data_IF_747581634321
#
_entry.id   IF_747581634321
#
_cell.length_a   1.000
_cell.length_b   1.000
_cell.length_c   1.000
_cell.angle_alpha   90.00
_cell.angle_beta   90.00
_cell.angle_gamma   90.00
#
_symmetry.space_group_name_H-M   'P 1'
#
loop_
_entity.id
_entity.type
_entity.pdbx_description
1 polymer ?
#
# COMPACT_ATOMS: atom_id res chain seq x y z
N UNK A 1 20.91 28.90 2.61
CA UNK A 1 19.89 27.82 3.51
C UNK A 1 18.61 27.55 3.72
N UNK A 2 17.88 28.75 3.91
CA UNK A 2 16.15 28.47 4.24
C UNK A 2 15.63 28.29 3.26
N UNK A 3 16.28 28.49 1.57
CA UNK A 3 15.18 28.61 0.71
C UNK A 3 15.74 27.38 -0.47
N UNK A 4 16.76 29.03 -1.24
CA UNK A 4 17.41 28.17 -2.67
C UNK A 4 18.20 26.57 -2.79
N UNK A 5 18.30 26.23 -1.66
CA UNK A 5 18.90 24.71 -1.19
C UNK A 5 18.21 24.01 0.06
N UNK A 6 16.73 24.31 0.10
CA UNK A 6 16.02 23.51 1.35
C UNK A 6 15.54 22.34 0.91
N UNK A 7 15.68 21.43 0.90
CA UNK A 7 15.15 20.06 0.42
C UNK A 7 14.10 20.00 1.81
N UNK A 8 12.52 20.50 1.70
CA UNK A 8 11.76 20.27 3.04
C UNK A 8 11.37 18.86 2.87
N UNK A 9 10.84 18.19 3.76
CA UNK A 9 9.90 16.64 3.75
C UNK A 9 8.70 16.59 3.07
N UNK A 10 8.06 17.67 3.24
CA UNK A 10 6.38 18.36 2.84
C UNK A 10 5.86 19.57 2.56
N UNK A 11 5.38 19.88 1.45
CA UNK A 11 4.94 21.61 1.32
C UNK A 11 3.77 21.38 2.37
N UNK A 12 3.50 22.89 2.71
CA UNK A 12 2.75 23.73 3.02
C UNK A 12 1.17 23.41 2.50
N UNK A 13 0.19 23.05 3.06
CA UNK A 13 -1.72 22.59 2.72
C UNK A 13 -2.38 23.83 2.53
N UNK A 14 -3.22 23.76 1.44
CA UNK A 14 -4.22 24.49 1.17
C UNK A 14 -4.99 25.33 2.72
N UNK A 15 -5.66 26.04 2.73
CA UNK A 15 -6.70 26.88 3.82
C UNK A 15 -7.63 26.39 4.54
N UNK A 16 -8.08 25.35 3.91
CA UNK A 16 -9.23 24.29 4.53
C UNK A 16 -8.34 23.26 5.83
N UNK A 17 -7.12 23.06 5.70
CA UNK A 17 -6.56 22.09 6.68
C UNK A 17 -5.23 22.63 6.54
N UNK A 18 -5.20 23.76 7.09
CA UNK A 18 -3.78 24.63 7.47
C UNK A 18 -2.53 24.48 7.74
N UNK A 19 -1.72 23.97 7.33
CA UNK A 19 -0.25 23.17 8.22
C UNK A 19 0.93 24.04 7.26
N UNK A 20 1.63 23.98 7.84
CA UNK A 20 3.07 25.19 7.57
C UNK A 20 3.85 23.39 6.94
N UNK A 21 5.08 23.59 5.95
CA UNK A 21 6.07 22.39 5.61
C UNK A 21 6.05 21.50 6.92
N UNK A 22 6.87 20.55 6.41
CA UNK A 22 6.99 19.29 7.12
C UNK A 22 5.82 18.71 8.04
N UNK A 23 4.93 18.78 7.71
CA UNK A 23 3.43 18.11 8.07
C UNK A 23 3.05 16.99 7.34
N UNK A 24 2.52 16.13 7.57
CA UNK A 24 2.06 14.59 7.31
C UNK A 24 1.18 14.90 6.29
N UNK A 25 0.09 15.83 5.67
CA UNK A 25 -0.66 16.18 5.02
C UNK A 25 -0.08 16.35 3.64
N UNK A 26 1.07 17.19 3.91
CA UNK A 26 1.84 17.53 2.47
C UNK A 26 3.06 16.19 2.06
N UNK A 27 2.97 15.47 2.74
CA UNK A 27 4.25 14.50 2.57
C UNK A 27 3.89 13.58 1.31
N UNK A 28 4.40 13.03 -0.14
CA UNK A 28 4.45 12.91 -0.96
C UNK A 28 4.27 11.03 -0.34
N UNK A 29 3.60 10.68 -1.58
CA UNK A 29 3.82 9.19 -1.14
C UNK A 29 5.01 8.57 -1.57
N UNK A 30 5.93 9.00 -2.31
CA UNK A 30 7.01 8.55 -3.12
C UNK A 30 8.21 9.30 -2.28
N UNK A 31 8.19 10.51 -1.66
CA UNK A 31 8.94 10.48 -0.28
C UNK A 31 9.03 9.73 0.81
N UNK A 32 7.50 9.57 1.05
CA UNK A 32 6.99 8.44 2.27
C UNK A 32 8.17 6.96 1.97
N UNK A 33 7.93 6.74 0.62
CA UNK A 33 8.78 5.56 -0.05
C UNK A 33 10.13 5.45 0.45
N UNK A 34 10.87 6.58 -0.12
CA UNK A 34 12.24 6.42 0.41
C UNK A 34 12.59 7.04 2.00
N UNK A 35 11.67 7.57 2.41
CA UNK A 35 11.89 7.37 4.19
C UNK A 35 12.50 6.08 4.47
N UNK A 36 11.08 5.25 4.17
CA UNK A 36 11.33 3.79 4.78
C UNK A 36 12.87 3.16 4.05
N UNK A 37 13.64 2.84 5.12
CA UNK A 37 14.88 2.31 5.03
C UNK A 37 14.65 0.77 4.22
N UNK A 38 13.83 0.08 4.31
CA UNK A 38 13.49 -1.43 3.86
C UNK A 38 14.63 -1.93 2.36
N UNK A 39 14.09 -1.07 1.04
CA UNK A 39 14.60 -0.97 0.20
C UNK A 39 16.18 -1.17 0.37
N UNK A 40 17.00 -0.22 1.25
CA UNK A 40 18.50 -0.66 0.88
C UNK A 40 19.16 -2.12 1.57
N UNK A 41 18.23 -2.77 2.47
CA UNK A 41 18.52 -3.86 3.29
C UNK A 41 18.11 -5.48 2.46
N UNK A 42 16.79 -5.16 2.02
CA UNK A 42 15.80 -6.34 1.51
C UNK A 42 15.47 -5.96 -0.14
N UNK A 43 16.99 -5.88 -0.70
CA UNK A 43 16.78 -5.20 -2.29
C UNK A 43 16.07 -7.02 -3.48
N UNK A 44 15.87 -7.96 -2.65
CA UNK A 44 15.63 -9.12 -3.49
C UNK A 44 14.15 -9.40 -3.42
N UNK A 45 13.18 -9.19 -1.90
CA UNK A 45 12.06 -8.80 -1.65
C UNK A 45 11.25 -7.81 -1.68
N UNK A 46 10.41 -7.62 -2.89
CA UNK A 46 10.12 -6.49 -3.34
C UNK A 46 8.57 -6.44 -2.70
N UNK A 47 8.53 -7.39 -2.19
CA UNK A 47 6.97 -7.56 -1.63
C UNK A 47 6.95 -7.21 0.25
N UNK A 48 8.16 -7.61 1.04
CA UNK A 48 8.62 -6.91 2.08
C UNK A 48 8.71 -5.58 1.99
N UNK A 49 9.62 -5.15 1.02
CA UNK A 49 9.72 -3.21 0.78
C UNK A 49 8.20 -2.55 0.42
N UNK A 50 7.26 -3.05 -0.41
CA UNK A 50 5.78 -2.73 0.01
C UNK A 50 4.97 -2.95 0.83
N UNK A 51 5.38 -3.63 1.52
CA UNK A 51 4.51 -4.27 3.16
C UNK A 51 5.17 -2.97 4.12
N UNK A 52 6.64 -2.78 4.48
CA UNK A 52 7.14 -2.07 5.29
C UNK A 52 6.65 -0.54 5.05
N UNK A 53 6.60 -0.12 3.43
CA UNK A 53 6.39 1.06 3.16
C UNK A 53 4.95 1.56 3.32
N UNK A 54 3.55 0.57 3.23
CA UNK A 54 2.37 0.27 3.91
C UNK A 54 2.07 0.32 5.33
N UNK A 55 3.01 -0.31 5.85
CA UNK A 55 3.21 -0.03 7.21
C UNK A 55 3.32 1.21 7.68
N UNK A 56 4.39 1.85 7.70
CA UNK A 56 4.56 3.24 7.61
C UNK A 56 3.71 4.15 6.78
N UNK A 57 3.14 3.69 6.24
CA UNK A 57 2.33 5.04 5.40
C UNK A 57 0.92 4.78 6.24
N UNK A 58 0.62 3.29 6.80
CA UNK A 58 -0.96 3.53 7.28
C UNK A 58 -0.68 3.97 8.83
N UNK A 59 0.37 4.16 9.46
CA UNK A 59 0.62 4.60 10.66
C UNK A 59 0.71 6.05 10.50
N UNK A 60 1.86 6.29 9.65
CA UNK A 60 1.22 8.21 9.68
C UNK A 60 0.50 8.65 9.03
N UNK A 61 -0.04 8.33 7.76
CA UNK A 61 -1.48 9.01 7.08
C UNK A 61 -3.04 8.49 8.21
N UNK A 62 -3.07 7.59 8.73
CA UNK A 62 -4.40 7.16 9.05
C UNK A 62 -4.75 7.33 10.76
N UNK A 63 -3.21 7.02 11.33
CA UNK A 63 -3.72 7.15 12.57
C UNK A 63 -3.06 8.67 13.43
N UNK A 64 -2.09 8.65 12.69
CA UNK A 64 -1.34 10.26 13.08
C UNK A 64 -2.13 11.61 12.52
N UNK A 65 -2.24 11.33 10.96
CA UNK A 65 -2.50 12.69 9.86
C UNK A 65 -4.72 12.96 10.43
N UNK A 66 -4.80 11.40 9.86
CA UNK A 66 -6.17 11.43 9.79
C UNK A 66 -6.97 11.36 11.15
N UNK A 67 -6.45 10.31 11.92
CA UNK A 67 -7.15 10.07 12.93
C UNK A 67 -6.66 10.90 14.14
N UNK A 68 -5.90 11.68 14.28
CA UNK A 68 -5.12 12.66 14.88
C UNK A 68 -5.87 14.54 14.63
N UNK A 69 -4.26 14.32 13.68
CA UNK A 69 -4.42 16.57 13.01
C UNK A 69 -5.47 16.44 12.11
N UNK A 70 -6.75 15.56 11.60
CA UNK A 70 -7.66 15.85 10.72
C UNK A 70 -9.02 15.43 12.02
N UNK A 71 -8.70 14.97 12.44
CA UNK A 71 -10.05 14.42 13.68
C UNK A 71 -10.06 13.86 15.31
N UNK A 72 -9.02 13.62 15.48
CA UNK A 72 -8.95 13.21 16.78
C UNK A 72 -9.99 12.25 18.02
N UNK A 73 -9.51 11.88 19.27
CA UNK A 73 -10.44 10.67 19.79
C UNK A 73 -9.78 9.87 19.78
N UNK A 74 -11.11 8.65 19.60
CA UNK A 74 -10.48 7.19 19.81
C UNK A 74 -9.29 6.73 18.34
N UNK A 75 -9.75 7.62 17.28
CA UNK A 75 -8.99 7.37 16.18
C UNK A 75 -8.98 6.62 15.92
N UNK A 76 -8.04 6.08 14.79
CA UNK A 76 -8.07 5.40 13.43
C UNK A 76 -6.86 3.88 13.28
N UNK A 77 -6.91 3.46 14.43
CA UNK A 77 -6.03 2.50 14.86
C UNK A 77 -5.89 1.12 14.60
N UNK A 78 -7.58 0.47 14.13
CA UNK A 78 -7.96 -0.44 13.40
C UNK A 78 -8.29 -0.32 11.59
N UNK A 79 -8.20 0.58 11.69
CA UNK A 79 -8.24 0.98 10.33
C UNK A 79 -6.90 0.79 9.62
N UNK A 80 -5.41 1.38 10.52
CA UNK A 80 -4.29 1.24 10.03
C UNK A 80 -3.62 -0.29 10.41
N UNK A 81 -3.72 -0.71 11.60
CA UNK A 81 -3.25 -2.10 11.80
C UNK A 81 -4.11 -3.27 10.75
N UNK A 82 -4.95 -3.12 10.16
CA UNK A 82 -5.34 -4.00 9.24
C UNK A 82 -4.22 -4.26 8.58
N UNK A 83 -3.62 -3.27 7.53
CA UNK A 83 -2.43 -3.20 7.21
C UNK A 83 -1.16 -3.69 7.58
N UNK A 84 -1.00 -4.16 8.60
CA UNK A 84 0.32 -4.34 9.27
C UNK A 84 0.61 -5.33 10.42
N UNK A 85 -0.88 -6.45 10.33
CA UNK A 85 -0.72 -7.22 11.62
C UNK A 85 -1.06 -8.75 11.06
N UNK A 86 -0.67 -9.39 11.95
CA UNK A 86 -1.43 -10.68 11.54
C UNK A 86 -1.28 -11.56 10.32
N UNK A 87 -0.50 -10.34 9.32
CA UNK A 87 0.21 -11.24 8.40
C UNK A 87 -0.75 -11.36 7.07
N UNK A 88 -2.02 -10.79 7.18
CA UNK A 88 -2.83 -10.74 6.49
C UNK A 88 -2.95 -9.98 4.35
N UNK A 89 -1.96 -9.17 4.89
CA UNK A 89 -1.72 -8.14 3.78
C UNK A 89 -0.68 -9.12 3.05
N UNK A 90 0.24 -9.40 3.99
CA UNK A 90 1.24 -10.07 3.29
C UNK A 90 1.55 -11.48 2.66
N UNK A 91 0.29 -12.07 3.28
CA UNK A 91 -0.18 -13.27 2.78
C UNK A 91 -0.65 -12.98 1.11
N UNK A 92 -1.71 -12.65 1.28
CA UNK A 92 -2.24 -11.91 0.07
C UNK A 92 -0.88 -11.30 -1.09
N UNK A 93 -0.20 -10.06 -0.46
CA UNK A 93 0.41 -9.83 -1.87
C UNK A 93 1.57 -10.32 -1.92
N UNK A 94 2.22 -11.78 -1.20
CA UNK A 94 3.18 -12.74 -1.69
C UNK A 94 2.44 -13.55 -2.63
N UNK A 95 0.86 -14.46 -2.44
CA UNK A 95 0.23 -15.09 -3.46
C UNK A 95 0.03 -14.64 -4.45
N UNK A 96 -0.30 -12.87 -4.53
CA UNK A 96 -0.55 -12.29 -5.91
C UNK A 96 0.67 -12.01 -6.94
N UNK A 97 1.75 -11.85 -5.83
CA UNK A 97 3.08 -11.21 -6.53
C UNK A 97 3.26 -12.85 -7.66
N UNK A 98 3.45 -14.38 -6.59
CA UNK A 98 3.91 -15.64 -7.21
C UNK A 98 2.83 -15.90 -7.76
N UNK A 99 1.78 -15.68 -8.21
CA UNK A 99 0.72 -15.87 -9.37
C UNK A 99 1.24 -15.10 -10.72
N UNK A 100 1.79 -14.08 -10.31
CA UNK A 100 2.09 -13.02 -11.24
C UNK A 100 3.73 -13.34 -12.08
N UNK A 101 4.36 -13.87 -10.86
CA UNK A 101 5.47 -14.07 -11.46
C UNK A 101 5.57 -15.56 -12.23
N UNK A 102 5.05 -16.59 -11.70
CA UNK A 102 4.79 -18.08 -12.47
C UNK A 102 4.33 -17.37 -13.49
N UNK A 103 3.27 -16.91 -14.01
CA UNK A 103 2.26 -16.74 -14.95
C UNK A 103 2.98 -15.99 -16.19
N UNK A 104 3.69 -14.56 -15.79
CA UNK A 104 4.80 -14.16 -16.95
C UNK A 104 5.80 -14.35 -16.75
N UNK A 105 6.63 -15.43 -16.46
CA UNK A 105 7.81 -15.81 -15.73
C UNK A 105 8.39 -14.49 -15.45
N UNK A 106 8.46 -13.71 -14.53
CA UNK A 106 8.71 -12.77 -13.99
C UNK A 106 9.75 -13.16 -12.92
N UNK A 107 10.82 -12.13 -12.30
CA UNK A 107 11.15 -12.05 -11.25
C UNK A 107 11.73 -10.74 -10.75
N UNK A 108 12.72 -10.90 -9.60
CA UNK A 108 13.12 -9.72 -9.31
C UNK A 108 14.02 -9.39 -10.59
N UNK A 109 13.81 -7.74 -10.57
CA UNK A 109 14.42 -7.09 -12.25
C UNK A 109 13.88 -7.34 -13.44
N UNK A 110 13.21 -8.33 -13.31
CA UNK A 110 12.26 -8.92 -14.87
C UNK A 110 10.79 -8.33 -14.77
N UNK A 111 9.98 -7.63 -15.59
CA UNK A 111 8.82 -7.42 -15.23
C UNK A 111 8.14 -7.51 -17.32
N UNK A 112 6.75 -7.21 -16.92
CA UNK A 112 6.10 -7.35 -18.20
C UNK A 112 5.67 -5.98 -18.56
N UNK A 113 5.44 -5.55 -20.10
CA UNK A 113 5.18 -4.30 -19.75
C UNK A 113 3.68 -4.49 -19.33
N UNK A 114 3.10 -2.94 -18.85
CA UNK A 114 2.21 -2.47 -18.36
C UNK A 114 0.99 -2.62 -19.46
N UNK A 115 0.26 -3.25 -19.37
CA UNK A 115 -1.21 -3.16 -20.20
C UNK A 115 -2.56 -3.67 -19.40
N UNK A 116 -4.08 -3.31 -20.12
CA UNK A 116 -4.97 -3.47 -19.03
C UNK A 116 -5.44 -4.89 -18.88
N UNK A 117 -4.68 -5.75 -19.85
CA UNK A 117 -4.69 -6.75 -19.98
C UNK A 117 -3.94 -7.68 -18.85
N UNK A 118 -2.76 -7.05 -18.28
CA UNK A 118 -1.96 -7.61 -17.31
C UNK A 118 -2.42 -6.97 -16.18
N UNK A 119 -2.93 -6.21 -16.11
CA UNK A 119 -3.78 -5.36 -14.88
C UNK A 119 -5.26 -6.37 -14.09
N UNK A 120 -5.73 -6.34 -15.79
CA UNK A 120 -6.81 -7.40 -15.19
C UNK A 120 -6.94 -8.72 -14.72
N UNK A 121 -5.84 -9.42 -15.15
CA UNK A 121 -5.09 -10.76 -14.74
C UNK A 121 -4.98 -10.66 -13.40
N UNK A 122 -3.86 -9.87 -13.57
CA UNK A 122 -3.41 -10.06 -11.63
C UNK A 122 -4.09 -9.41 -10.88
N UNK A 123 -4.71 -8.56 -10.94
CA UNK A 123 -5.80 -6.99 -9.75
C UNK A 123 -6.88 -8.18 -9.85
N UNK A 124 -7.43 -9.19 -11.05
CA UNK A 124 -8.60 -9.63 -10.24
C UNK A 124 -8.20 -10.93 -9.82
N UNK A 125 -7.26 -12.12 -9.85
CA UNK A 125 -6.97 -12.84 -9.40
C UNK A 125 -6.38 -12.64 -7.77
N UNK A 126 -5.76 -11.65 -7.97
CA UNK A 126 -5.46 -11.09 -6.26
C UNK A 126 -6.70 -11.03 -5.29
N UNK A 127 -7.69 -10.02 -5.98
CA UNK A 127 -8.80 -9.74 -5.14
C UNK A 127 -9.41 -10.79 -5.03
N UNK A 128 -9.81 -11.86 -6.14
CA UNK A 128 -10.04 -13.02 -5.55
C UNK A 128 -9.93 -13.56 -4.55
N UNK A 129 -8.49 -14.32 -4.18
CA UNK A 129 -7.95 -14.64 -4.00
C UNK A 129 -8.04 -14.13 -2.27
N UNK A 130 -7.63 -12.94 -2.51
CA UNK A 130 -8.07 -12.83 -0.53
C UNK A 130 -9.42 -12.05 -0.17
N UNK A 131 -10.03 -12.07 -1.30
CA UNK A 131 -11.96 -12.32 -1.01
C UNK A 131 -11.92 -13.44 -0.34
N UNK A 132 -11.61 -14.78 -1.48
CA UNK A 132 -12.22 -15.94 -0.71
C UNK A 132 -11.19 -16.25 1.00
N UNK A 133 -10.11 -15.89 1.03
CA UNK A 133 -9.19 -16.03 2.77
C UNK A 133 -10.42 -15.54 3.15
N UNK A 134 -10.86 -14.11 3.66
CA UNK A 134 -11.88 -14.05 4.23
C UNK A 134 -13.20 -15.04 4.64
N UNK A 135 -13.75 -15.30 2.99
CA UNK A 135 -14.77 -16.28 3.35
C UNK A 135 -14.20 -17.89 3.97
N UNK A 136 -13.19 -18.40 3.58
CA UNK A 136 -12.76 -19.95 4.03
C UNK A 136 -12.09 -19.74 5.61
N UNK A 137 -11.77 -18.86 5.95
CA UNK A 137 -10.99 -18.23 7.08
C UNK A 137 -11.62 -17.27 8.37
N UNK A 138 -13.46 -17.78 9.02
CA UNK A 138 -14.02 -16.92 9.09
C UNK A 138 -13.37 -15.74 10.64
N UNK A 139 -11.85 -16.66 11.31
CA UNK A 139 -11.23 -15.49 12.21
C UNK A 139 -10.64 -14.91 11.35
N UNK A 140 -10.02 -14.84 10.37
CA UNK A 140 -9.58 -13.34 9.75
C UNK A 140 -10.88 -12.55 9.10
N UNK A 141 -12.45 -12.87 9.16
CA UNK A 141 -13.63 -12.02 8.52
C UNK A 141 -13.48 -11.11 10.24
N UNK A 142 -13.86 -12.27 10.97
CA UNK A 142 -14.15 -11.78 12.66
C UNK A 142 -12.33 -10.34 12.65
N UNK A 143 -11.09 -10.48 12.67
CA UNK A 143 -10.29 -9.83 12.93
C UNK A 143 -10.40 -8.88 12.09
N UNK A 144 -10.27 -8.51 10.80
CA UNK A 144 -10.72 -7.58 9.80
C UNK A 144 -12.39 -7.20 9.91
N UNK A 145 -13.09 -7.20 10.82
CA UNK A 145 -14.31 -6.59 11.12
C UNK A 145 -15.08 -6.10 10.42
N UNK A 146 -14.51 -4.80 10.04
CA UNK A 146 -14.56 -3.45 9.41
C UNK A 146 -14.43 -3.56 7.76
N UNK A 147 -15.75 -3.21 7.20
CA UNK A 147 -15.44 -3.52 5.35
C UNK A 147 -14.47 -2.80 5.02
N UNK A 148 -14.04 -1.62 5.38
CA UNK A 148 -12.94 -0.49 4.84
C UNK A 148 -11.68 -1.52 5.38
N UNK A 149 -11.32 -2.19 6.53
CA UNK A 149 -9.78 -3.16 6.47
C UNK A 149 -10.12 -3.81 5.52
N UNK A 150 -10.66 -4.54 4.87
CA UNK A 150 -11.14 -5.80 4.40
C UNK A 150 -10.77 -5.18 2.97
N UNK A 151 -11.27 -4.39 2.14
CA UNK A 151 -11.32 -3.29 0.99
C UNK A 151 -9.79 -2.98 1.09
N UNK A 152 -8.94 -2.09 1.87
CA UNK A 152 -7.89 -1.85 2.27
C UNK A 152 -6.63 -2.67 1.62
N UNK A 153 -6.80 -4.10 2.59
CA UNK A 153 -5.97 -5.22 2.77
C UNK A 153 -6.02 -5.33 1.29
N UNK A 154 -7.02 -6.59 0.48
CA UNK A 154 -6.93 -6.43 -0.67
C UNK A 154 -6.79 -5.93 -1.56
N UNK A 155 -7.09 -4.38 -1.94
CA UNK A 155 -6.50 -3.61 -3.04
C UNK A 155 -4.96 -3.30 -2.76
N UNK A 156 -4.25 -2.98 -1.52
CA UNK A 156 -3.06 -3.13 -1.31
C UNK A 156 -2.34 -3.85 -1.67
N UNK A 157 -2.62 -5.30 -1.64
CA UNK A 157 -2.18 -6.61 -2.24
C UNK A 157 -1.94 -6.65 -3.67
N UNK A 158 -3.33 -6.54 -4.35
CA UNK A 158 -3.87 -6.48 -5.97
C UNK A 158 -3.00 -5.38 -6.38
N UNK A 159 -2.64 -4.49 -5.76
CA UNK A 159 -2.49 -3.05 -6.77
C UNK A 159 -1.11 -3.12 -6.28
N UNK A 160 -0.08 -3.69 -5.29
CA UNK A 160 1.47 -4.30 -5.23
C UNK A 160 1.63 -4.97 -6.12
N UNK A 161 1.21 -6.52 -6.04
CA UNK A 161 1.58 -7.15 -6.72
C UNK A 161 1.51 -6.82 -8.57
N UNK A 162 0.80 -6.45 -9.11
CA UNK A 162 0.72 -5.64 -10.68
C UNK A 162 1.46 -4.66 -10.78
N UNK A 163 2.17 -3.41 -9.47
CA UNK A 163 3.39 -2.69 -9.50
C UNK A 163 4.69 -3.42 -9.89
N UNK A 164 4.58 -4.52 -9.12
CA UNK A 164 5.89 -5.44 -8.87
C UNK A 164 6.09 -6.39 -10.07
N UNK A 165 5.16 -6.73 -11.15
CA UNK A 165 5.07 -7.56 -12.26
C UNK A 165 5.26 -6.37 -13.11
N UNK A 166 4.99 -4.89 -13.16
CA UNK A 166 5.24 -4.03 -14.11
C UNK A 166 6.21 -3.03 -14.16
N UNK A 167 6.55 -2.97 -13.12
CA UNK A 167 7.93 -2.42 -12.51
C UNK A 167 7.03 -0.88 -12.47
N UNK A 168 5.73 -0.50 -12.85
CA UNK A 168 4.93 0.40 -12.92
C UNK A 168 3.33 1.00 -11.99
N UNK A 169 3.87 2.04 -11.36
CA UNK A 169 3.06 2.72 -10.47
C UNK A 169 1.95 2.67 -10.96
N UNK A 170 1.53 3.40 -12.23
CA UNK A 170 0.13 3.94 -12.51
C UNK A 170 -0.65 2.75 -12.92
N UNK A 171 -0.09 1.40 -12.98
CA UNK A 171 -0.36 0.28 -13.37
C UNK A 171 -0.97 -0.43 -12.37
N UNK A 172 -0.16 -0.60 -10.75
CA UNK A 172 -0.83 -0.67 -9.55
C UNK A 172 -2.09 0.23 -9.56
N UNK A 173 -1.84 1.17 -9.32
CA UNK A 173 -3.19 2.78 -8.95
C UNK A 173 -4.44 1.78 -10.28
N UNK A 174 -4.41 1.29 -11.31
CA UNK A 174 -5.38 1.16 -12.15
C UNK A 174 -5.87 -0.45 -11.41
N UNK A 175 -4.36 -1.01 -10.63
CA UNK A 175 -5.74 -2.26 -10.37
C UNK A 175 -6.06 -2.13 -8.83
N UNK A 176 -5.19 -1.25 -8.16
CA UNK A 176 -6.01 -0.48 -6.97
C UNK A 176 -7.93 -0.14 -7.05
N UNK A 177 -7.81 0.77 -8.03
CA UNK A 177 -9.26 0.45 -8.50
C UNK A 177 -10.09 -0.30 -9.16
N UNK A 178 -9.49 -1.29 -9.80
CA UNK A 178 -10.42 -2.78 -10.01
C UNK A 178 -10.55 -3.20 -8.78
N UNK A 179 -10.06 -3.46 -7.90
CA UNK A 179 -10.20 -4.73 -6.77
C UNK A 179 -10.84 -4.22 -5.71
N UNK A 180 -11.21 -2.12 -6.08
CA UNK A 180 -12.49 -2.02 -5.34
C UNK A 180 -13.90 -2.21 -5.81
#
# INVERSE_FOLDING_TARGET
AKHAGLVEMSEMLPARRARGPNEPGGLSFGHMADIVQTSRKFRDDPCKIALETCAAASMLYDQIWLGGYMSGGVGFTMYATAAYTNNVTDDDLYASTEYGWDKYNLAVGKTVAPSIDVIKDIGTWGTLYGLELYENYPTALEDHFGGSQRATVVSVSSAAAVAIATGNSNAGLSAWYLSM
#
